data_IF_549345982605
#
_entry.id   IF_549345982605
#
_cell.length_a   1.000
_cell.length_b   1.000
_cell.length_c   1.000
_cell.angle_alpha   90.00
_cell.angle_beta   90.00
_cell.angle_gamma   90.00
#
_symmetry.space_group_name_H-M   'P 1'
#
loop_
_entity.id
_entity.type
_entity.pdbx_description
1 polymer ?
#
# COMPACT_ATOMS: atom_id res chain seq x y z
N UNK A 1 -3.38 4.95 -6.50
CA UNK A 1 -4.07 4.30 -5.21
C UNK A 1 -5.43 4.00 -5.54
N UNK A 2 -6.24 4.10 -6.41
CA UNK A 2 -7.37 3.20 -6.72
C UNK A 2 -6.84 1.96 -7.29
N UNK A 3 -6.41 2.22 -8.82
CA UNK A 3 -5.54 1.05 -9.78
C UNK A 3 -4.66 0.23 -8.81
N UNK A 4 -4.73 0.35 -7.72
CA UNK A 4 -3.40 -0.50 -7.35
C UNK A 4 -4.41 -1.32 -6.48
N UNK A 5 -5.50 -1.02 -5.85
CA UNK A 5 -6.39 -2.05 -4.95
C UNK A 5 -7.05 -3.22 -6.41
N UNK A 6 -7.54 -2.85 -7.67
CA UNK A 6 -8.10 -3.55 -8.75
C UNK A 6 -6.29 -4.32 -8.69
N UNK A 7 -5.53 -4.25 -9.18
CA UNK A 7 -4.39 -4.51 -9.08
C UNK A 7 -3.95 -5.86 -8.08
N UNK A 8 -3.82 -5.36 -7.08
CA UNK A 8 -4.16 -6.68 -5.95
C UNK A 8 -5.27 -7.48 -5.68
N UNK A 9 -6.43 -7.10 -6.07
CA UNK A 9 -7.32 -7.63 -6.31
C UNK A 9 -6.91 -9.18 -7.43
N UNK A 10 -6.36 -8.74 -8.62
CA UNK A 10 -6.03 -9.50 -9.54
C UNK A 10 -5.34 -10.28 -8.93
N UNK A 11 -4.18 -9.97 -8.35
CA UNK A 11 -3.04 -11.15 -7.68
C UNK A 11 -3.42 -11.64 -6.61
N UNK A 12 -4.48 -11.41 -6.30
CA UNK A 12 -5.14 -11.96 -4.73
C UNK A 12 -6.06 -13.20 -5.38
N UNK A 13 -6.71 -13.20 -6.78
CA UNK A 13 -7.77 -13.61 -7.32
C UNK A 13 -6.95 -14.98 -7.93
N UNK A 14 -5.18 -14.49 -8.57
CA UNK A 14 -4.24 -15.58 -9.45
C UNK A 14 -3.62 -16.39 -8.43
N UNK A 15 -3.39 -15.86 -6.90
CA UNK A 15 -2.83 -16.56 -5.76
C UNK A 15 -3.79 -17.53 -5.47
N UNK A 16 -4.97 -17.17 -5.17
CA UNK A 16 -6.00 -18.38 -4.29
C UNK A 16 -6.35 -19.31 -6.09
N UNK A 17 -6.37 -18.80 -7.38
CA UNK A 17 -6.58 -19.86 -8.59
C UNK A 17 -5.63 -20.78 -8.09
N UNK A 18 -4.08 -20.41 -8.43
CA UNK A 18 -2.64 -21.27 -8.57
C UNK A 18 -2.92 -21.96 -7.19
N UNK A 19 -2.67 -21.13 -5.65
CA UNK A 19 -2.99 -22.38 -4.29
C UNK A 19 -4.09 -23.29 -4.64
N UNK A 20 -5.16 -23.23 -5.21
CA UNK A 20 -6.23 -24.28 -5.21
C UNK A 20 -5.95 -25.30 -6.00
N UNK A 21 -5.43 -25.24 -7.20
CA UNK A 21 -4.64 -25.89 -8.42
C UNK A 21 -3.36 -26.78 -8.45
N UNK A 22 -2.67 -26.65 -7.70
CA UNK A 22 -0.96 -26.80 -7.72
C UNK A 22 -0.99 -27.71 -6.28
N UNK A 23 -0.56 -29.18 -6.53
CA UNK A 23 -0.52 -30.16 -5.85
C UNK A 23 1.31 -30.04 -5.31
N UNK A 24 1.37 -30.14 -3.86
CA UNK A 24 3.03 -30.35 -3.81
C UNK A 24 2.52 -31.35 -2.39
N UNK A 25 3.96 -31.62 -1.77
CA UNK A 25 4.21 -32.17 -1.08
C UNK A 25 2.87 -32.90 -0.33
N UNK A 26 1.90 -33.51 -1.40
CA UNK A 26 0.43 -34.54 -1.02
C UNK A 26 -0.47 -33.65 -0.91
N UNK A 27 -0.67 -32.48 -0.97
CA UNK A 27 -1.57 -31.76 -0.85
C UNK A 27 -1.89 -30.58 -1.97
N UNK A 28 -2.64 -29.75 -1.83
CA UNK A 28 -3.14 -28.32 -2.47
C UNK A 28 -2.21 -27.58 -1.91
N UNK A 29 -1.55 -26.32 -2.45
CA UNK A 29 -0.79 -25.71 -1.78
C UNK A 29 -1.87 -24.12 -0.95
N UNK A 30 -2.54 -24.79 -1.38
CA UNK A 30 -4.29 -24.10 -0.13
C UNK A 30 -4.68 -24.43 0.91
N UNK A 31 -3.92 -25.82 0.83
CA UNK A 31 -3.78 -27.02 2.20
C UNK A 31 -2.39 -26.55 3.24
N UNK A 32 -1.90 -25.64 2.67
CA UNK A 32 -0.46 -25.29 3.37
C UNK A 32 -0.54 -24.10 4.40
N UNK A 33 -0.75 -24.21 5.84
CA UNK A 33 -1.22 -22.82 6.89
C UNK A 33 -0.40 -21.97 6.48
N UNK A 34 0.50 -21.88 5.84
CA UNK A 34 1.56 -20.10 5.57
C UNK A 34 0.68 -19.88 4.17
N UNK A 35 -0.02 -20.54 3.55
CA UNK A 35 -0.54 -19.98 2.41
C UNK A 35 -1.55 -19.27 2.73
N UNK A 36 -2.55 -19.82 3.33
CA UNK A 36 -3.60 -19.24 3.84
C UNK A 36 -3.86 -18.46 4.52
N UNK A 37 -2.58 -18.09 5.79
CA UNK A 37 -2.34 -17.01 6.41
C UNK A 37 -2.13 -15.79 5.25
N UNK A 38 -1.61 -16.09 4.51
CA UNK A 38 -1.41 -14.86 3.51
C UNK A 38 -2.19 -14.46 2.34
N UNK A 39 -3.45 -15.45 2.21
CA UNK A 39 -4.43 -15.30 1.55
C UNK A 39 -5.29 -14.50 2.56
N UNK A 40 -5.67 -14.78 3.65
CA UNK A 40 -6.25 -14.15 4.99
C UNK A 40 -5.76 -12.97 5.08
N UNK A 41 -4.04 -12.72 4.77
CA UNK A 41 -3.71 -11.18 5.39
C UNK A 41 -4.00 -10.20 4.07
N UNK A 42 -3.86 -11.07 2.41
CA UNK A 42 -3.95 -10.02 1.49
C UNK A 42 -5.19 -9.59 1.78
N UNK A 43 -6.59 -10.16 1.85
CA UNK A 43 -7.63 -10.07 1.85
C UNK A 43 -7.62 -8.44 2.59
N UNK A 44 -7.31 -8.85 4.34
CA UNK A 44 -7.59 -8.03 5.16
C UNK A 44 -6.82 -6.50 4.86
N UNK A 45 -5.29 -6.38 4.40
CA UNK A 45 -4.84 -5.39 3.90
C UNK A 45 -5.20 -4.85 2.65
N UNK A 46 -6.26 -5.27 1.41
CA UNK A 46 -6.79 -5.06 0.53
C UNK A 46 -7.87 -4.21 0.99
N UNK A 47 -8.61 -4.48 2.01
CA UNK A 47 -9.82 -4.46 2.37
C UNK A 47 -9.17 -2.71 2.98
N UNK A 48 -8.01 -2.84 4.17
CA UNK A 48 -7.85 -1.40 4.88
C UNK A 48 -7.82 -0.53 3.73
N UNK A 49 -6.91 -0.81 2.57
CA UNK A 49 -6.43 0.03 2.01
C UNK A 49 -7.49 0.75 0.82
N UNK A 50 -8.54 -0.06 0.27
CA UNK A 50 -9.50 0.26 -0.12
C UNK A 50 -10.88 1.50 0.55
N UNK A 51 -10.42 1.28 1.99
CA UNK A 51 -11.53 1.37 3.19
C UNK A 51 -10.79 3.30 3.24
N UNK A 52 -9.36 2.85 3.25
CA UNK A 52 -8.86 4.43 3.59
C UNK A 52 -8.58 5.09 2.26
N UNK A 53 -8.50 4.59 0.88
CA UNK A 53 -8.88 5.03 -0.23
C UNK A 53 -10.62 6.08 -0.38
N UNK A 54 -11.22 5.41 -0.14
CA UNK A 54 -12.53 5.69 -0.17
C UNK A 54 -12.63 7.06 0.82
N UNK A 55 -12.16 6.77 1.76
CA UNK A 55 -12.01 8.25 3.13
C UNK A 55 -11.52 9.48 2.57
N UNK A 56 -10.21 9.24 1.50
CA UNK A 56 -9.70 10.16 0.70
C UNK A 56 -10.56 10.94 -0.03
N UNK A 57 -11.07 10.13 -0.55
CA UNK A 57 -11.74 10.49 -2.16
C UNK A 57 -13.00 11.32 -1.57
N UNK A 58 -13.73 10.84 -0.55
CA UNK A 58 -14.77 11.52 0.46
C UNK A 58 -14.91 12.93 0.86
N UNK A 59 -13.73 12.66 1.67
CA UNK A 59 -13.11 14.40 1.92
C UNK A 59 -12.95 14.90 1.31
N UNK A 60 -12.28 14.53 -0.20
CA UNK A 60 -11.78 15.40 -0.75
C UNK A 60 -13.10 15.94 -1.66
N UNK A 61 -13.94 15.30 -1.94
CA UNK A 61 -15.39 15.71 -2.48
C UNK A 61 -16.14 16.91 -1.74
N UNK A 62 -16.50 16.36 0.00
CA UNK A 62 -17.08 16.81 0.36
C UNK A 62 -16.32 18.30 1.01
N UNK A 63 -15.24 18.68 1.44
CA UNK A 63 -13.91 19.02 2.26
C UNK A 63 -13.18 20.02 1.05
N UNK A 64 -12.91 19.40 0.44
CA UNK A 64 -11.81 19.92 -0.68
C UNK A 64 -10.23 19.20 -0.59
N UNK A 65 -8.97 19.32 -1.18
CA UNK A 65 -8.00 18.96 -1.30
C UNK A 65 -6.86 19.03 -0.23
N UNK A 66 -7.18 20.47 0.34
CA UNK A 66 -6.56 20.92 0.96
C UNK A 66 -6.86 20.18 2.59
N UNK A 67 -8.16 19.94 3.11
CA UNK A 67 -8.34 19.63 4.43
C UNK A 67 -8.12 17.83 3.89
N UNK A 68 -8.35 17.33 3.09
CA UNK A 68 -8.06 15.56 2.86
C UNK A 68 -6.21 15.89 2.76
N UNK A 69 -5.38 16.84 2.82
CA UNK A 69 -4.39 16.43 2.41
C UNK A 69 -3.53 15.17 3.26
N UNK A 70 -3.74 14.66 4.47
CA UNK A 70 -3.27 13.89 5.06
C UNK A 70 -3.61 12.24 5.08
N UNK A 71 -5.42 12.65 5.08
CA UNK A 71 -5.57 11.08 4.00
C UNK A 71 -4.83 10.85 2.43
N UNK A 72 -4.44 11.60 2.10
CA UNK A 72 -4.43 11.27 0.44
C UNK A 72 -2.88 11.07 0.82
N UNK A 73 -1.71 11.58 1.57
CA UNK A 73 -0.46 11.16 1.52
C UNK A 73 -0.23 9.74 2.60
N UNK A 74 -1.60 9.60 3.19
CA UNK A 74 -1.33 8.19 4.01
C UNK A 74 -1.63 7.08 2.92
N UNK A 75 -2.70 7.21 2.00
CA UNK A 75 -3.18 6.04 1.08
C UNK A 75 -1.84 6.17 -0.10
N UNK A 76 -1.55 7.41 -0.11
CA UNK A 76 -0.07 7.55 -1.19
C UNK A 76 0.97 6.42 -0.47
N UNK A 77 1.07 6.19 0.26
CA UNK A 77 2.00 5.10 0.97
C UNK A 77 1.33 4.16 1.43
N UNK A 78 0.48 3.92 2.23
CA UNK A 78 -0.53 2.72 1.95
C UNK A 78 -0.58 1.87 0.68
N UNK A 79 -1.35 2.37 -0.44
CA UNK A 79 -1.74 1.43 -1.17
C UNK A 79 -0.34 1.09 -2.20
N UNK A 80 0.43 1.15 -2.59
CA UNK A 80 1.44 0.83 -2.95
C UNK A 80 2.41 -0.59 -2.48
N UNK A 81 2.80 0.46 -0.73
CA UNK A 81 3.08 -0.97 -0.22
C UNK A 81 2.48 -2.48 0.19
N UNK A 82 0.93 -2.45 0.24
CA UNK A 82 -0.10 -3.65 0.04
C UNK A 82 -0.07 -3.86 -0.91
N UNK A 83 0.13 -3.58 -2.36
CA UNK A 83 -0.35 -4.22 -3.53
C UNK A 83 0.85 -4.60 -3.79
N UNK A 84 2.53 -4.21 -3.32
CA UNK A 84 3.72 -5.07 -3.66
C UNK A 84 3.73 -6.39 -2.88
N UNK A 85 3.16 -5.98 -1.72
CA UNK A 85 3.20 -7.22 -0.38
C UNK A 85 2.17 -8.23 -1.18
N UNK A 86 0.92 -8.10 -1.92
CA UNK A 86 0.46 -8.96 -2.10
C UNK A 86 0.43 -9.71 -3.59
N UNK A 87 0.93 -8.74 -4.48
CA UNK A 87 1.49 -9.20 -5.28
C UNK A 87 2.86 -9.91 -5.19
N UNK A 88 3.72 -9.90 -4.37
CA UNK A 88 4.88 -10.99 -4.02
C UNK A 88 4.36 -12.01 -3.20
N UNK A 89 3.04 -11.98 -2.73
CA UNK A 89 3.03 -13.79 -2.30
C UNK A 89 1.89 -14.33 -3.20
N UNK A 90 1.50 -13.13 -4.43
CA UNK A 90 0.88 -14.41 -5.47
C UNK A 90 2.16 -14.61 -6.45
N UNK A 91 3.36 -14.21 -6.65
CA UNK A 91 4.31 -14.84 -6.80
C UNK A 91 4.95 -15.90 -5.98
N UNK A 92 5.02 -15.57 -5.05
CA UNK A 92 5.35 -17.03 -4.26
C UNK A 92 4.52 -18.42 -4.92
N UNK A 93 3.61 -18.24 -4.27
CA UNK A 93 2.44 -18.86 -5.08
C UNK A 93 2.87 -19.82 -6.17
N UNK A 94 2.95 -18.85 -7.44
CA UNK A 94 3.68 -19.29 -8.53
C UNK A 94 4.79 -19.84 -8.73
N UNK A 95 5.75 -19.90 -7.87
CA UNK A 95 7.18 -20.48 -8.01
C UNK A 95 7.74 -19.45 -9.06
N UNK A 96 8.44 -20.41 -9.91
CA UNK A 96 9.52 -19.49 -11.07
C UNK A 96 8.47 -18.95 -12.20
N UNK A 97 7.07 -19.56 -12.22
CA UNK A 97 6.63 -18.75 -12.94
C UNK A 97 5.74 -17.40 -12.62
N UNK A 98 6.19 -16.74 -11.47
CA UNK A 98 5.77 -15.62 -10.62
C UNK A 98 6.78 -14.28 -11.38
N UNK A 99 7.76 -15.25 -12.00
CA UNK A 99 9.01 -14.52 -11.98
C UNK A 99 9.29 -14.46 -14.00
N UNK A 100 8.44 -14.50 -14.46
CA UNK A 100 8.70 -15.10 -15.87
C UNK A 100 7.18 -13.91 -16.50
N UNK A 101 7.11 -13.91 -17.73
CA UNK A 101 5.86 -13.65 -18.76
C UNK A 101 4.55 -14.27 -18.72
N UNK A 102 4.57 -15.57 -18.22
CA UNK A 102 3.51 -16.26 -18.40
C UNK A 102 2.29 -15.80 -17.75
N UNK A 103 2.83 -15.18 -16.69
CA UNK A 103 1.94 -14.64 -15.62
C UNK A 103 2.27 -13.02 -15.72
N UNK A 104 1.07 -12.54 -15.24
CA UNK A 104 1.26 -10.78 -15.16
C UNK A 104 1.95 -10.39 -13.89
N UNK A 105 2.22 -11.01 -13.04
CA UNK A 105 2.81 -10.83 -11.71
C UNK A 105 4.00 -10.14 -11.64
N UNK A 106 4.68 -10.21 -12.40
CA UNK A 106 6.18 -9.80 -12.11
C UNK A 106 6.23 -8.01 -12.92
N UNK A 107 5.39 -8.12 -14.06
CA UNK A 107 4.90 -6.98 -14.44
C UNK A 107 4.39 -6.19 -13.21
N UNK A 108 3.29 -6.46 -12.97
CA UNK A 108 2.04 -5.81 -12.23
C UNK A 108 3.58 -5.24 -11.03
N UNK A 109 3.98 -6.22 -10.44
CA UNK A 109 4.85 -6.17 -9.39
C UNK A 109 5.78 -4.71 -9.82
N UNK A 110 6.19 -4.53 -10.89
CA UNK A 110 7.32 -3.36 -10.86
C UNK A 110 6.75 -2.25 -10.93
N UNK A 111 5.42 -2.17 -11.95
CA UNK A 111 4.62 -1.26 -12.02
C UNK A 111 3.93 -0.57 -10.44
N UNK A 112 3.38 -1.52 -9.48
CA UNK A 112 3.31 -1.01 -8.06
C UNK A 112 4.88 -0.76 -7.40
N UNK A 113 5.54 -0.85 -7.92
CA UNK A 113 6.97 -0.74 -6.88
C UNK A 113 7.52 0.82 -7.40
N UNK A 114 6.84 0.51 -8.51
CA UNK A 114 7.34 2.38 -9.53
C UNK A 114 6.61 3.32 -8.64
N UNK A 115 5.30 3.06 -8.08
CA UNK A 115 4.70 3.98 -7.60
C UNK A 115 4.69 4.39 -6.17
N UNK A 116 6.02 3.67 -5.52
CA UNK A 116 6.58 3.89 -4.14
C UNK A 116 7.63 5.26 -4.65
N UNK A 117 7.86 5.48 -5.84
CA UNK A 117 9.04 6.35 -6.11
C UNK A 117 7.99 7.66 -6.68
N UNK A 118 7.07 7.40 -7.55
CA UNK A 118 6.40 8.55 -8.67
C UNK A 118 5.30 9.13 -7.70
N UNK A 119 4.63 10.49 -7.82
CA UNK A 119 4.28 11.56 -7.09
C UNK A 119 4.34 11.42 -5.60
N UNK A 120 5.97 11.69 -5.88
CA UNK A 120 6.62 11.59 -3.95
C UNK A 120 7.03 10.26 -3.50
N UNK A 121 8.27 9.90 -3.30
CA UNK A 121 8.42 9.19 -2.53
C UNK A 121 7.45 8.56 -1.47
N UNK A 122 8.01 7.68 -0.92
CA UNK A 122 7.42 6.84 0.25
C UNK A 122 7.90 7.86 1.71
N UNK A 123 9.06 8.05 1.84
CA UNK A 123 9.77 8.41 3.11
C UNK A 123 8.94 10.08 3.31
N UNK A 124 9.15 11.08 1.84
CA UNK A 124 7.97 12.48 1.84
C UNK A 124 7.15 12.56 2.32
N UNK A 125 5.98 11.40 2.07
CA UNK A 125 4.87 11.40 2.97
C UNK A 125 4.84 10.59 3.94
N UNK A 126 5.52 9.62 4.58
CA UNK A 126 5.68 10.07 6.03
C UNK A 126 6.25 10.58 6.67
N UNK A 127 7.32 11.39 6.34
CA UNK A 127 7.50 12.77 6.89
C UNK A 127 6.32 13.49 6.77
N UNK A 128 5.84 14.21 6.26
CA UNK A 128 4.60 15.00 6.54
C UNK A 128 3.22 14.39 6.90
N UNK A 129 3.10 13.20 6.34
CA UNK A 129 2.44 12.73 8.17
C UNK A 129 2.54 12.49 9.27
N UNK A 130 3.84 12.49 9.71
CA UNK A 130 4.79 12.67 10.96
C UNK A 130 4.41 14.21 11.35
N UNK A 131 4.85 14.66 10.71
CA UNK A 131 4.80 16.26 10.71
C UNK A 131 3.45 16.73 11.18
N UNK A 132 2.36 16.40 10.69
CA UNK A 132 1.08 16.58 10.93
C UNK A 132 0.46 15.97 12.26
N UNK A 133 0.67 14.58 12.30
CA UNK A 133 0.36 13.94 13.47
C UNK A 133 0.89 15.02 14.77
N UNK A 134 2.70 14.86 14.75
CA UNK A 134 3.29 16.22 15.90
C UNK A 134 2.80 16.62 15.98
N UNK A 135 2.20 17.84 15.10
CA UNK A 135 1.54 19.01 15.03
C UNK A 135 0.39 19.14 15.64
N UNK A 136 -0.26 18.55 15.89
CA UNK A 136 -1.76 17.97 16.74
C UNK A 136 -1.10 18.46 17.96
N UNK A 137 -0.07 17.72 18.74
CA UNK A 137 0.14 17.36 20.56
C UNK A 137 1.41 18.61 20.77
N UNK A 138 2.06 18.91 19.99
CA UNK A 138 2.94 19.68 20.01
C UNK A 138 2.61 21.22 20.92
N UNK A 139 3.62 21.32 21.94
CA UNK A 139 3.10 22.78 22.82
C UNK A 139 3.00 23.91 21.86
N UNK A 140 1.73 24.96 22.86
CA UNK A 140 1.77 25.59 21.95
C UNK A 140 2.88 26.66 22.01
N UNK A 141 3.60 27.08 20.90
CA UNK A 141 4.64 28.14 20.44
C UNK A 141 4.32 29.39 21.74
N UNK A 142 5.70 29.00 22.69
CA UNK A 142 5.78 30.33 23.89
C UNK A 142 6.21 31.73 22.64
N UNK A 143 4.94 32.46 22.53
CA UNK A 143 5.36 33.72 21.74
C UNK A 143 6.78 34.84 22.01
N UNK A 144 7.75 34.03 22.21
CA UNK A 144 9.09 34.49 22.70
C UNK A 144 9.78 34.39 22.45
N UNK A 145 10.10 33.30 21.13
CA UNK A 145 11.26 33.13 20.63
C UNK A 145 11.44 34.10 19.15
N UNK A 146 12.35 35.07 19.55
CA UNK A 146 12.36 36.21 18.25
C UNK A 146 13.18 35.80 17.51
N UNK A 147 13.11 35.66 16.09
CA UNK A 147 13.63 35.11 15.34
C UNK A 147 15.16 35.61 14.74
N UNK A 148 15.77 34.24 14.85
CA UNK A 148 17.56 34.68 14.87
C UNK A 148 17.69 35.73 14.15
N UNK A 149 18.20 37.09 13.93
CA UNK A 149 18.29 37.80 13.12
C UNK A 149 19.64 37.06 12.72
N UNK A 150 19.59 36.38 11.43
CA UNK A 150 20.79 35.89 10.65
C UNK A 150 20.90 37.74 10.24
N UNK A 151 22.15 38.25 10.51
CA UNK A 151 22.45 38.89 9.95
C UNK A 151 24.04 38.78 8.84
N UNK A 152 23.52 38.54 7.56
CA UNK A 152 24.30 38.56 6.33
C UNK A 152 24.08 39.52 5.17
#
# INVERSE_FOLDING_TARGET
CMRLIGLAERALELMCKRASSRVAFGKTVASQTVTQERIAEARCKIDMARLLTLKAAWLMDVAGNKVAKNEIAMIKVVAPTMACQVIDWAMQVHGGGGMCDDFPLANAYAQARTLRFADGPDEVHRNAIAKWELGKYAPAKSGDEAAPVTRF
#
